data_IF_371287391740
#
_entry.id   IF_371287391740
#
_cell.length_a   1.000
_cell.length_b   1.000
_cell.length_c   1.000
_cell.angle_alpha   90.00
_cell.angle_beta   90.00
_cell.angle_gamma   90.00
#
_symmetry.space_group_name_H-M   'P 1'
#
loop_
_entity.id
_entity.type
_entity.pdbx_description
1 polymer ?
#
# COMPACT_ATOMS: atom_id res chain seq x y z
N UNK A 1 -11.07 -14.40 20.24
CA UNK A 1 -10.72 -14.27 18.95
C UNK A 1 -9.45 -15.08 18.45
N UNK A 2 -9.44 -16.19 17.48
CA UNK A 2 -8.78 -16.43 16.72
C UNK A 2 -7.99 -15.24 16.12
N UNK A 3 -7.36 -14.58 15.98
CA UNK A 3 -6.90 -13.37 15.16
C UNK A 3 -6.31 -14.13 14.06
N UNK A 4 -7.56 -14.23 12.63
CA UNK A 4 -6.87 -14.32 11.16
C UNK A 4 -5.56 -14.10 11.40
N UNK A 5 -4.78 -14.18 9.72
CA UNK A 5 -3.28 -13.30 9.51
C UNK A 5 -3.62 -11.84 9.37
N UNK A 6 -2.44 -11.07 9.40
CA UNK A 6 -2.63 -9.56 8.98
C UNK A 6 -2.35 -9.11 7.84
N UNK A 7 -3.11 -9.06 6.90
CA UNK A 7 -2.02 -8.85 5.87
C UNK A 7 -1.68 -7.18 5.50
N UNK A 8 -0.14 -7.42 4.85
CA UNK A 8 0.13 -6.19 4.47
C UNK A 8 0.57 -5.82 2.93
N UNK A 9 0.00 -5.14 2.36
CA UNK A 9 0.24 -5.05 1.12
C UNK A 9 1.10 -3.68 0.84
N UNK A 10 2.41 -4.54 -0.13
CA UNK A 10 3.64 -3.23 0.23
C UNK A 10 3.72 -2.86 -2.14
N UNK A 11 3.16 -2.01 -2.00
CA UNK A 11 3.27 -1.22 -3.24
C UNK A 11 4.98 -0.71 -3.58
N UNK A 12 5.45 0.03 -4.75
CA UNK A 12 6.89 0.28 -4.93
C UNK A 12 6.97 0.20 -6.15
N UNK A 13 8.20 0.36 -6.69
CA UNK A 13 8.81 0.39 -7.65
C UNK A 13 9.91 -0.56 -7.67
N UNK A 14 10.56 -1.40 -9.03
CA UNK A 14 11.62 -1.98 -8.99
C UNK A 14 12.80 -1.50 -8.42
N UNK A 15 13.45 -2.10 -7.55
CA UNK A 15 14.45 -1.77 -6.20
C UNK A 15 14.55 -0.90 -5.89
N UNK A 16 13.19 -0.42 -5.01
CA UNK A 16 12.94 0.61 -4.29
C UNK A 16 13.42 0.03 -2.90
N UNK A 17 14.02 -1.27 -2.50
CA UNK A 17 13.95 -1.39 -1.38
C UNK A 17 12.73 -2.10 -0.52
N UNK A 18 11.64 -2.17 -1.57
CA UNK A 18 10.14 -2.96 -0.47
C UNK A 18 11.05 -4.35 0.10
N UNK A 19 11.91 -5.55 -0.27
CA UNK A 19 12.03 -6.66 0.31
C UNK A 19 13.38 -6.34 1.48
N UNK A 20 14.29 -5.24 1.19
CA UNK A 20 14.49 -4.91 2.62
C UNK A 20 14.15 -4.17 3.35
N UNK A 21 12.86 -3.43 3.35
CA UNK A 21 11.89 -2.75 4.21
C UNK A 21 11.23 -4.27 5.04
N UNK A 22 10.57 -5.11 4.16
CA UNK A 22 9.90 -5.97 4.73
C UNK A 22 10.75 -7.67 5.42
N UNK A 23 11.93 -7.47 5.23
CA UNK A 23 13.22 -7.78 5.86
C UNK A 23 13.21 -7.34 7.33
N UNK A 24 13.02 -6.14 7.06
CA UNK A 24 13.57 -5.09 8.46
C UNK A 24 12.15 -5.54 9.68
N UNK A 25 11.02 -5.47 8.83
CA UNK A 25 9.87 -5.43 9.26
C UNK A 25 9.65 -6.91 10.29
N UNK A 26 10.09 -7.89 9.50
CA UNK A 26 9.79 -9.10 10.09
C UNK A 26 10.56 -9.32 11.24
N UNK A 27 11.97 -9.11 10.71
CA UNK A 27 13.04 -8.95 11.79
C UNK A 27 13.20 -8.41 13.42
N UNK A 28 12.37 -7.49 13.01
CA UNK A 28 12.72 -6.37 14.43
C UNK A 28 10.72 -5.40 14.51
N UNK A 29 9.97 -6.07 13.91
CA UNK A 29 8.59 -5.66 14.11
C UNK A 29 7.79 -6.75 14.76
N UNK A 30 7.73 -8.14 14.25
CA UNK A 30 7.68 -9.20 14.93
C UNK A 30 7.40 -9.64 15.99
N UNK A 31 6.41 -10.52 16.55
CA UNK A 31 7.42 -11.39 17.78
C UNK A 31 8.51 -12.51 17.13
N UNK A 32 9.32 -12.85 17.98
CA UNK A 32 10.22 -13.90 17.56
C UNK A 32 10.00 -15.06 17.05
N UNK A 33 8.65 -15.34 17.13
CA UNK A 33 8.43 -16.64 17.14
C UNK A 33 6.71 -16.63 16.63
N UNK A 34 6.61 -15.36 16.18
CA UNK A 34 5.36 -15.38 15.14
C UNK A 34 5.63 -15.42 13.16
N UNK A 35 4.60 -16.56 13.12
CA UNK A 35 4.70 -17.08 11.76
C UNK A 35 4.40 -16.03 10.80
N UNK A 36 5.30 -15.82 9.49
CA UNK A 36 5.14 -15.26 8.61
C UNK A 36 5.13 -15.32 7.29
N UNK A 37 4.00 -15.04 6.27
CA UNK A 37 4.49 -15.44 4.57
C UNK A 37 4.85 -14.08 3.92
N UNK A 38 5.70 -14.29 3.33
CA UNK A 38 6.04 -13.26 2.21
C UNK A 38 6.01 -13.86 0.85
N UNK A 39 5.11 -13.44 0.24
CA UNK A 39 4.77 -13.27 -1.34
C UNK A 39 5.87 -12.49 -2.07
N UNK A 40 6.67 -12.25 -2.53
CA UNK A 40 7.02 -11.81 -3.68
C UNK A 40 6.97 -12.72 -5.66
N UNK A 41 6.68 -11.21 -6.46
CA UNK A 41 6.35 -11.34 -7.27
C UNK A 41 7.27 -12.31 -7.89
N UNK A 42 6.81 -12.82 -9.22
CA UNK A 42 8.11 -13.92 -9.79
C UNK A 42 9.34 -13.28 -11.01
N UNK A 43 8.11 -12.21 -11.48
CA UNK A 43 8.71 -11.80 -12.46
C UNK A 43 10.28 -10.66 -11.88
N UNK A 44 10.21 -10.62 -10.78
CA UNK A 44 11.05 -9.76 -9.69
C UNK A 44 12.80 -10.40 -9.72
N UNK A 45 13.72 -9.67 -10.34
CA UNK A 45 14.50 -9.95 -10.27
C UNK A 45 15.48 -10.39 -8.56
N UNK A 46 16.27 -10.98 -8.69
CA UNK A 46 16.31 -11.46 -7.14
C UNK A 46 17.44 -10.58 -6.37
N UNK A 47 17.21 -10.31 -5.12
CA UNK A 47 17.20 -9.69 -4.29
C UNK A 47 18.17 -10.13 -2.77
N UNK A 48 19.37 -9.88 -2.66
CA UNK A 48 20.11 -10.13 -1.56
C UNK A 48 19.12 -10.28 -0.47
N UNK A 49 17.84 -9.97 -0.20
CA UNK A 49 16.94 -9.41 0.81
C UNK A 49 15.99 -11.39 1.03
N UNK A 50 15.70 -11.93 -0.16
CA UNK A 50 14.86 -12.71 -0.19
C UNK A 50 15.86 -14.01 0.27
N UNK A 51 16.75 -14.05 0.20
CA UNK A 51 18.14 -15.09 0.56
C UNK A 51 17.67 -15.02 2.46
N UNK A 52 17.79 -13.99 3.01
CA UNK A 52 18.09 -13.39 4.08
C UNK A 52 16.35 -13.94 5.00
N UNK A 53 15.58 -13.53 4.58
CA UNK A 53 14.22 -14.00 4.63
C UNK A 53 14.10 -15.23 4.62
N UNK A 54 14.73 -16.46 3.48
CA UNK A 54 14.01 -17.56 3.22
C UNK A 54 14.97 -18.23 4.60
N UNK A 55 16.10 -18.10 4.82
CA UNK A 55 16.88 -18.31 6.09
C UNK A 55 15.87 -18.65 7.27
N UNK A 56 15.34 -17.53 7.52
CA UNK A 56 14.27 -17.47 9.14
C UNK A 56 13.87 -18.62 9.29
N UNK A 57 13.51 -19.18 10.01
CA UNK A 57 12.39 -20.46 10.69
C UNK A 57 11.16 -20.39 10.98
N UNK A 58 10.78 -18.89 10.77
CA UNK A 58 9.21 -18.75 11.28
C UNK A 58 8.50 -17.93 10.09
N UNK A 59 9.33 -17.89 8.83
CA UNK A 59 9.22 -17.08 7.80
C UNK A 59 9.70 -18.26 6.54
N UNK A 60 8.46 -17.92 5.79
CA UNK A 60 8.01 -18.96 4.72
C UNK A 60 7.96 -17.64 3.18
N UNK A 61 8.79 -18.03 2.36
CA UNK A 61 9.05 -17.08 1.14
C UNK A 61 8.27 -17.94 0.16
N UNK A 62 7.42 -17.42 -0.45
CA UNK A 62 6.37 -18.17 -1.87
C UNK A 62 6.65 -16.94 -3.08
N UNK A 63 6.70 -17.26 -4.13
CA UNK A 63 6.99 -16.63 -5.52
C UNK A 63 5.27 -16.81 -5.92
N UNK A 64 5.15 -15.32 -6.52
CA UNK A 64 3.51 -15.74 -7.48
C UNK A 64 3.45 -15.22 -8.67
N UNK A 65 2.90 -15.19 -9.57
CA UNK A 65 2.51 -14.44 -10.62
C UNK A 65 1.61 -13.81 -11.38
N UNK A 66 1.71 -11.97 -11.81
CA UNK A 66 0.52 -11.29 -11.98
C UNK A 66 -0.02 -11.78 -13.38
N UNK A 67 -1.02 -11.92 -13.49
CA UNK A 67 -2.05 -12.17 -14.29
C UNK A 67 -2.31 -10.60 -15.64
N UNK A 68 -2.28 -9.72 -14.85
CA UNK A 68 -2.67 -9.13 -15.41
C UNK A 68 -4.20 -7.77 -15.04
N UNK A 69 -4.75 -9.15 -14.09
CA UNK A 69 -6.19 -8.59 -13.82
C UNK A 69 -6.23 -8.70 -11.99
N UNK A 70 -5.97 -10.15 -11.77
CA UNK A 70 -6.52 -10.47 -10.14
C UNK A 70 -5.26 -10.97 -9.72
N UNK A 71 -5.41 -10.81 -8.28
CA UNK A 71 -4.22 -11.43 -7.99
C UNK A 71 -4.59 -12.68 -7.23
N UNK A 72 -3.28 -13.44 -7.25
CA UNK A 72 -3.35 -15.45 -7.92
C UNK A 72 -3.81 -15.92 -6.14
N UNK A 73 -4.67 -17.04 -6.21
CA UNK A 73 -4.99 -17.39 -5.27
C UNK A 73 -3.83 -17.77 -4.18
N UNK A 74 -3.58 -17.93 -2.93
CA UNK A 74 -2.77 -18.12 -2.23
C UNK A 74 -3.42 -19.13 -0.75
N UNK A 75 -2.39 -20.18 -0.37
CA UNK A 75 -2.64 -20.82 0.85
C UNK A 75 -2.30 -19.88 2.03
N UNK A 76 -3.31 -19.18 2.72
CA UNK A 76 -2.82 -18.22 3.48
C UNK A 76 -2.58 -18.98 5.26
N UNK A 77 -1.94 -18.49 6.10
CA UNK A 77 -1.41 -18.93 7.60
C UNK A 77 -2.92 -18.23 8.41
N UNK A 78 -3.00 -19.34 8.99
CA UNK A 78 -4.60 -18.83 9.72
C UNK A 78 -4.12 -17.99 10.83
N UNK A 79 -2.90 -17.52 11.37
CA UNK A 79 -2.42 -16.60 11.95
C UNK A 79 -1.18 -16.22 11.23
N UNK A 80 -1.07 -14.60 12.20
CA UNK A 80 0.50 -13.60 11.94
C UNK A 80 0.65 -13.07 10.81
N UNK A 81 1.19 -12.43 10.19
CA UNK A 81 1.59 -11.87 9.20
C UNK A 81 1.69 -12.01 7.50
N UNK A 82 1.31 -11.63 6.95
CA UNK A 82 1.21 -11.77 5.43
C UNK A 82 2.26 -10.59 4.88
N UNK A 83 2.79 -10.60 4.17
CA UNK A 83 3.68 -9.56 3.43
C UNK A 83 3.73 -9.88 1.88
N UNK A 84 2.64 -9.19 1.66
CA UNK A 84 2.31 -9.12 0.10
C UNK A 84 2.71 -8.11 -0.92
N UNK A 85 4.14 -8.56 -1.16
CA UNK A 85 5.07 -7.35 -2.60
C UNK A 85 4.13 -7.39 -3.66
N UNK A 86 3.30 -6.19 -4.19
CA UNK A 86 2.89 -6.21 -5.31
C UNK A 86 4.24 -5.99 -6.26
N UNK A 87 3.57 -6.46 -8.18
CA UNK A 87 3.95 -6.98 -9.06
C UNK A 87 4.47 -5.44 -9.21
N UNK A 88 5.74 -4.81 -9.04
CA UNK A 88 6.45 -3.82 -9.42
C UNK A 88 6.39 -3.39 -10.43
N UNK A 89 6.53 -3.97 -11.48
CA UNK A 89 6.17 -3.48 -13.34
C UNK A 89 4.68 -3.73 -13.69
N UNK A 90 3.40 -3.67 -13.00
CA UNK A 90 2.50 -3.60 -13.36
C UNK A 90 1.58 -2.57 -12.91
N UNK A 91 0.89 -2.15 -13.42
CA UNK A 91 -0.76 -0.96 -13.03
C UNK A 91 -0.57 -1.42 -11.22
N UNK A 92 -0.60 -0.50 -10.66
CA UNK A 92 -1.00 -0.78 -9.05
C UNK A 92 -2.16 -0.49 -8.60
N UNK A 93 -2.71 0.67 -9.52
CA UNK A 93 -4.44 0.59 -9.27
C UNK A 93 -5.27 -0.75 -9.66
N UNK A 94 -4.97 -1.62 -10.55
CA UNK A 94 -5.47 -3.06 -10.90
C UNK A 94 -4.92 -3.64 -9.82
N UNK A 95 -4.06 -3.94 -9.03
CA UNK A 95 -3.59 -4.92 -7.85
C UNK A 95 -4.31 -4.03 -6.83
N UNK A 96 -4.53 -3.04 -6.44
CA UNK A 96 -5.22 -2.59 -5.59
C UNK A 96 -6.61 -3.04 -5.37
N UNK A 97 -7.23 -2.70 -6.45
CA UNK A 97 -8.85 -2.84 -6.37
C UNK A 97 -9.15 -4.25 -6.40
N UNK A 98 -7.94 -5.13 -7.44
CA UNK A 98 -8.14 -6.42 -6.68
C UNK A 98 -8.10 -6.96 -5.54
N UNK A 99 -7.43 -6.13 -4.70
CA UNK A 99 -6.99 -6.71 -3.32
C UNK A 99 -7.87 -6.55 -2.52
N UNK A 100 -9.39 -5.98 -2.54
CA UNK A 100 -10.61 -6.02 -1.46
C UNK A 100 -11.29 -7.19 -1.76
N UNK A 101 -11.43 -7.86 -2.98
CA UNK A 101 -12.08 -9.33 -3.47
C UNK A 101 -11.39 -10.40 -3.10
N UNK A 102 -10.02 -10.13 -3.15
CA UNK A 102 -9.16 -10.92 -2.90
C UNK A 102 -8.91 -11.39 -1.17
N UNK A 103 -9.04 -10.25 -0.47
CA UNK A 103 -9.20 -10.29 1.14
C UNK A 103 -10.73 -11.48 1.37
N UNK A 104 -12.18 -10.52 0.83
CA UNK A 104 -13.34 -11.86 1.10
C UNK A 104 -12.80 -12.67 0.62
N UNK A 105 -12.70 -12.66 -0.31
CA UNK A 105 -12.47 -14.64 -0.58
C UNK A 105 -11.58 -15.24 0.58
N UNK A 106 -10.64 -14.26 0.72
CA UNK A 106 -9.94 -15.43 2.01
C UNK A 106 -10.30 -15.22 3.43
N UNK A 107 -11.03 -14.68 3.59
CA UNK A 107 -11.84 -14.01 4.91
C UNK A 107 -10.85 -13.45 5.95
N UNK A 108 -9.82 -12.80 4.90
CA UNK A 108 -8.63 -12.09 5.88
C UNK A 108 -9.06 -10.35 5.90
N UNK A 109 -8.17 -9.57 6.97
CA UNK A 109 -8.53 -8.16 6.83
C UNK A 109 -7.45 -7.38 6.19
N UNK A 110 -7.32 -6.74 5.81
CA UNK A 110 -6.46 -5.64 5.38
C UNK A 110 -5.66 -5.00 6.66
N UNK A 111 -4.60 -4.91 7.10
CA UNK A 111 -3.49 -4.16 8.63
C UNK A 111 -3.39 -3.08 7.94
N UNK A 112 -2.80 -3.16 6.54
CA UNK A 112 -1.93 -2.05 6.34
C UNK A 112 -1.67 -2.20 4.62
N UNK A 113 -1.40 -0.74 3.92
CA UNK A 113 -0.82 -0.92 2.49
C UNK A 113 0.64 0.28 2.99
N UNK A 114 1.33 -0.79 2.40
CA UNK A 114 2.96 0.64 2.28
C UNK A 114 3.19 0.38 1.09
N UNK A 115 3.86 2.19 1.10
CA UNK A 115 4.21 2.31 -0.38
C UNK A 115 5.87 2.50 0.17
N UNK A 116 6.95 1.99 -0.95
CA UNK A 116 8.10 2.68 -0.59
C UNK A 116 8.52 3.09 -2.05
N UNK A 117 9.10 4.10 -1.82
CA UNK A 117 9.49 5.55 -2.50
C UNK A 117 11.12 5.33 -2.56
N UNK A 118 11.41 5.08 -4.12
CA UNK A 118 12.63 5.68 -3.90
C UNK A 118 13.05 6.70 -4.61
N UNK A 119 13.68 7.63 -3.94
CA UNK A 119 13.46 9.07 -3.69
C UNK A 119 14.85 9.48 -5.17
N UNK A 120 15.72 8.58 -5.39
CA UNK A 120 16.40 9.25 -6.46
C UNK A 120 15.28 8.62 -7.93
N UNK A 121 15.09 7.82 -7.69
CA UNK A 121 13.49 7.81 -8.75
C UNK A 121 12.86 9.08 -9.35
N UNK A 122 12.36 9.15 -8.20
CA UNK A 122 11.34 10.08 -8.10
C UNK A 122 11.75 11.47 -7.96
N UNK A 123 12.89 11.55 -7.46
CA UNK A 123 13.33 13.15 -7.85
C UNK A 123 14.02 13.60 -9.56
N UNK A 124 14.27 12.26 -9.86
CA UNK A 124 15.26 12.14 -11.14
C UNK A 124 13.84 11.84 -12.03
N UNK A 125 12.85 11.20 -12.07
CA UNK A 125 11.88 10.98 -13.09
C UNK A 125 10.03 11.83 -12.55
N UNK A 126 10.46 13.31 -12.68
CA UNK A 126 8.89 14.33 -12.15
C UNK A 126 7.72 13.48 -13.20
N UNK A 127 7.68 13.06 -14.36
CA UNK A 127 6.71 12.74 -14.77
C UNK A 127 6.06 11.24 -14.28
N UNK A 128 6.66 10.84 -13.05
CA UNK A 128 6.25 9.77 -12.22
C UNK A 128 5.38 10.19 -11.28
N UNK A 129 5.46 11.58 -11.10
CA UNK A 129 5.04 11.72 -9.74
C UNK A 129 3.42 11.47 -9.27
N UNK A 130 2.30 11.28 -10.37
CA UNK A 130 1.19 10.97 -10.78
C UNK A 130 0.94 9.60 -10.26
N UNK A 131 2.03 8.26 -10.52
CA UNK A 131 2.04 7.31 -10.04
C UNK A 131 2.40 7.14 -8.87
N UNK A 132 3.69 7.91 -8.04
CA UNK A 132 3.43 7.74 -6.61
C UNK A 132 2.14 8.17 -5.97
N UNK A 133 1.83 9.29 -6.13
CA UNK A 133 -0.10 9.92 -5.83
C UNK A 133 -0.42 8.96 -5.52
N UNK A 134 -1.18 8.46 -6.81
CA UNK A 134 -1.78 7.26 -6.92
C UNK A 134 -1.40 6.12 -5.52
N UNK A 135 -0.44 5.89 -5.87
CA UNK A 135 0.60 4.84 -4.70
C UNK A 135 0.05 5.22 -2.39
N UNK A 136 0.63 6.39 -2.68
CA UNK A 136 0.38 6.79 -1.39
C UNK A 136 -1.21 7.50 -0.83
N UNK A 137 -2.28 7.87 -1.87
CA UNK A 137 -3.00 7.70 -1.41
C UNK A 137 -3.93 6.32 -0.47
N UNK A 138 -3.65 5.64 -0.97
CA UNK A 138 -4.39 4.23 -0.53
C UNK A 138 -3.31 3.66 0.64
N UNK A 139 -2.05 4.48 0.35
CA UNK A 139 -1.11 4.11 1.68
C UNK A 139 -0.94 4.27 3.11
N UNK A 140 -1.32 3.64 4.44
CA UNK A 140 -1.09 4.16 5.49
C UNK A 140 0.66 4.59 6.46
N UNK A 141 1.31 4.25 5.31
CA UNK A 141 3.09 4.14 5.94
C UNK A 141 3.81 4.62 4.64
N UNK A 142 4.67 5.89 4.88
CA UNK A 142 5.14 5.82 3.08
C UNK A 142 6.49 5.66 3.61
N UNK A 143 7.34 4.22 2.66
CA UNK A 143 9.11 4.56 2.94
C UNK A 143 9.86 5.10 2.42
N UNK A 144 10.56 6.23 2.61
CA UNK A 144 11.44 7.08 1.91
C UNK A 144 13.12 6.62 1.87
N UNK A 145 12.78 5.64 0.63
CA UNK A 145 14.32 4.80 0.97
C UNK A 145 15.19 5.30 -0.33
N UNK A 146 16.52 5.17 -0.82
CA UNK A 146 17.37 5.04 -1.56
C UNK A 146 17.53 7.17 -1.50
N UNK A 147 18.11 7.52 -0.61
CA UNK A 147 17.92 9.27 -0.45
C UNK A 147 19.35 9.56 -0.45
N UNK A 148 19.96 9.17 -0.40
CA UNK A 148 21.45 9.61 -1.09
C UNK A 148 21.90 10.29 -1.92
N UNK A 149 22.30 11.25 -2.25
CA UNK A 149 22.53 12.38 -3.43
C UNK A 149 21.14 12.87 -3.40
N UNK A 150 20.04 12.76 -3.09
CA UNK A 150 18.83 13.26 -3.30
C UNK A 150 18.79 14.78 -2.25
N UNK A 151 18.68 15.66 -2.96
CA UNK A 151 18.22 17.27 -2.21
C UNK A 151 17.45 17.19 -0.83
N UNK A 152 17.92 17.63 0.01
CA UNK A 152 17.16 17.61 1.28
C UNK A 152 16.05 18.66 1.20
N UNK A 153 16.12 19.42 0.36
CA UNK A 153 14.59 20.56 0.08
C UNK A 153 13.89 19.69 -0.94
N UNK A 154 14.13 18.96 -1.74
CA UNK A 154 13.35 17.86 -2.51
C UNK A 154 12.31 16.90 -1.42
N UNK A 155 13.44 16.51 -0.79
CA UNK A 155 12.62 15.44 0.39
C UNK A 155 11.45 16.03 1.28
N UNK A 156 11.83 17.56 1.68
CA UNK A 156 11.16 18.31 2.18
C UNK A 156 9.57 18.49 1.76
N UNK A 157 9.97 18.82 0.37
CA UNK A 157 9.32 19.42 -0.54
C UNK A 157 7.72 18.32 -1.09
N UNK A 158 8.79 17.02 -0.97
CA UNK A 158 7.75 15.92 -1.27
C UNK A 158 6.95 15.34 -0.57
N UNK A 159 7.72 15.27 1.37
CA UNK A 159 7.00 15.54 2.26
C UNK A 159 5.48 16.35 2.29
N UNK A 160 5.63 17.71 2.37
CA UNK A 160 4.69 18.96 2.80
C UNK A 160 3.84 18.77 1.12
N UNK A 161 3.85 18.38 0.65
CA UNK A 161 2.86 18.66 -0.58
C UNK A 161 1.92 17.62 0.24
N UNK A 162 2.03 16.57 0.64
CA UNK A 162 1.20 15.47 1.14
C UNK A 162 0.32 15.73 2.60
N UNK A 163 1.25 16.37 3.63
CA UNK A 163 0.78 17.17 4.98
C UNK A 163 0.13 18.44 4.54
N UNK A 164 0.16 18.92 3.34
CA UNK A 164 -0.59 19.83 3.04
C UNK A 164 -2.12 20.11 2.62
N UNK A 165 -2.31 18.69 2.24
CA UNK A 165 -3.52 17.65 1.88
C UNK A 165 -3.97 17.30 2.70
N UNK A 166 -3.08 17.21 4.16
CA UNK A 166 -3.84 16.63 5.33
C UNK A 166 -4.13 14.66 5.17
N UNK A 167 -2.75 14.58 4.44
CA UNK A 167 -2.60 12.68 4.04
C UNK A 167 -2.49 12.29 5.42
N UNK A 168 -3.31 11.41 6.20
CA UNK A 168 -3.14 10.62 7.49
C UNK A 168 -1.95 10.15 7.39
N UNK A 169 -1.37 9.24 5.68
CA UNK A 169 -0.01 8.26 6.35
C UNK A 169 1.12 8.70 6.81
N UNK A 170 1.42 7.95 7.26
CA UNK A 170 3.06 8.31 8.08
C UNK A 170 4.58 8.20 7.20
N UNK A 171 4.79 9.18 7.14
CA UNK A 171 6.41 9.38 5.95
C UNK A 171 7.56 8.83 6.86
N UNK A 172 7.66 7.75 6.97
CA UNK A 172 9.38 7.43 6.98
C UNK A 172 10.31 7.40 6.46
N UNK A 173 11.52 8.34 6.99
CA UNK A 173 12.70 7.93 6.31
C UNK A 173 13.89 7.30 6.88
N UNK A 174 13.80 6.30 5.56
CA UNK A 174 14.91 4.95 5.94
C UNK A 174 16.30 5.26 6.78
N UNK A 175 16.70 5.22 7.38
CA UNK A 175 18.15 5.03 7.74
C UNK A 175 19.03 3.74 7.37
N UNK A 176 20.50 4.05 7.41
CA UNK A 176 20.99 2.66 6.93
C UNK A 176 21.14 1.75 8.77
N UNK A 177 20.20 2.03 9.59
CA UNK A 177 20.05 1.29 10.69
C UNK A 177 18.79 0.28 10.65
N UNK A 178 18.05 0.52 9.52
CA UNK A 178 17.00 0.04 9.65
C UNK A 178 15.89 1.22 9.77
N UNK A 179 14.31 0.82 9.91
CA UNK A 179 13.27 1.89 10.50
C UNK A 179 12.96 2.09 11.96
N UNK A 180 12.85 2.91 12.32
CA UNK A 180 12.31 3.33 13.74
C UNK A 180 11.14 2.56 13.98
N UNK A 181 11.51 2.02 14.97
CA UNK A 181 10.26 1.12 15.73
C UNK A 181 9.52 0.71 15.18
N UNK A 182 9.86 -0.69 14.41
CA UNK A 182 9.18 -1.63 13.41
C UNK A 182 8.04 -1.98 13.74
N UNK A 183 7.69 -2.50 14.73
CA UNK A 183 6.46 -3.04 15.60
C UNK A 183 5.72 -2.16 15.21
N UNK A 184 5.93 -0.21 15.79
CA UNK A 184 4.39 0.31 15.60
C UNK A 184 4.22 0.56 14.49
N UNK A 185 5.14 0.26 13.57
CA UNK A 185 4.54 0.68 12.25
C UNK A 185 3.69 -0.77 11.63
N UNK A 186 3.75 -1.56 12.19
CA UNK A 186 2.77 -3.16 12.01
C UNK A 186 1.30 -3.18 12.86
N UNK A 187 1.51 -2.21 13.08
CA UNK A 187 -0.03 -2.00 14.58
C UNK A 187 -1.22 -1.95 13.17
N UNK A 188 -2.40 -2.33 13.11
CA UNK A 188 -3.11 -2.19 12.09
C UNK A 188 -3.69 -1.30 11.75
N UNK A 189 -3.92 -0.09 12.66
CA UNK A 189 -4.70 0.99 12.40
C UNK A 189 -4.65 1.85 11.10
N UNK A 190 -5.69 1.85 10.47
CA UNK A 190 -5.58 2.71 9.13
C UNK A 190 -5.25 4.13 9.55
N UNK A 191 -4.22 4.46 8.21
CA UNK A 191 -4.05 5.68 8.18
C UNK A 191 -3.67 6.27 6.74
N UNK A 192 -4.85 5.94 5.61
CA UNK A 192 -5.13 6.18 4.58
C UNK A 192 -6.25 7.32 3.81
N UNK A 193 -5.46 7.84 2.63
CA UNK A 193 -6.82 8.32 2.08
C UNK A 193 -8.02 7.90 1.65
N UNK A 194 -7.73 6.75 0.93
CA UNK A 194 -8.82 5.94 0.49
C UNK A 194 -9.38 5.26 1.36
N UNK A 195 -11.08 5.37 1.05
CA UNK A 195 -12.07 4.28 1.83
C UNK A 195 -12.52 3.43 1.16
N UNK A 196 -12.17 2.54 0.57
CA UNK A 196 -12.24 1.31 -0.28
C UNK A 196 -12.31 -0.01 0.27
N UNK A 197 -11.54 0.12 1.08
CA UNK A 197 -11.13 -1.43 2.14
C UNK A 197 -12.27 -1.20 3.46
N UNK A 198 -12.66 0.15 3.82
CA UNK A 198 -13.34 -0.02 5.08
C UNK A 198 -15.12 -0.64 4.74
N UNK A 199 -15.53 -1.39 5.53
CA UNK A 199 -16.72 -1.24 5.22
C UNK A 199 -17.68 -0.01 5.52
N UNK A 200 -18.62 -0.07 4.59
CA UNK A 200 -19.67 1.03 4.59
C UNK A 200 -20.31 0.80 5.26
N UNK A 201 -20.17 1.48 6.76
CA UNK A 201 -21.66 1.83 7.35
C UNK A 201 -23.19 2.23 6.86
N UNK A 202 -24.08 1.42 7.00
CA UNK A 202 -25.62 1.82 6.30
C UNK A 202 -25.93 3.06 7.46
N UNK A 203 -26.08 4.01 7.27
CA UNK A 203 -26.22 4.79 8.01
C UNK A 203 -27.65 5.52 7.40
N UNK A 204 -28.12 4.75 6.52
CA UNK A 204 -29.48 5.12 6.04
C UNK A 204 -31.17 5.03 7.14
N UNK A 205 -30.58 4.64 8.32
CA UNK A 205 -31.48 4.53 9.02
C UNK A 205 -31.30 5.35 10.59
N UNK A 206 -30.44 6.45 10.11
CA UNK A 206 -29.85 7.40 11.22
C UNK A 206 -30.71 8.38 11.24
N UNK A 207 -31.63 8.89 11.55
CA UNK A 207 -32.23 10.41 11.60
C UNK A 207 -31.98 11.26 12.72
N UNK A 208 -31.04 11.90 12.15
CA UNK A 208 -30.16 12.92 13.03
C UNK A 208 -31.33 14.05 12.58
N UNK A 209 -32.04 14.16 13.99
CA UNK A 209 -32.84 15.56 14.14
C UNK A 209 -32.19 16.88 14.10
N UNK A 210 -32.37 17.60 12.86
CA UNK A 210 -31.96 18.70 12.39
C UNK A 210 -33.32 19.52 12.14
N UNK A 211 -33.15 20.47 13.57
CA UNK A 211 -34.30 21.50 13.96
C UNK A 211 -33.85 22.84 12.76
N UNK A 212 -34.07 23.12 11.34
CA UNK A 212 -33.36 23.42 10.65
C UNK A 212 -34.26 23.06 9.35
N UNK A 213 -35.56 23.56 9.44
CA UNK A 213 -36.69 24.07 7.71
C UNK A 213 -35.75 24.75 6.55
N UNK A 214 -35.56 24.20 6.00
CA UNK A 214 -34.92 24.67 4.56
C UNK A 214 -34.85 23.68 3.79
N UNK A 215 -35.53 22.40 2.61
CA UNK A 215 -35.31 21.85 1.96
C UNK A 215 -34.82 22.19 0.48
N UNK A 216 -33.52 22.59 0.40
CA UNK A 216 -32.80 22.84 -0.79
C UNK A 216 -32.65 21.10 -1.38
N UNK A 217 -32.81 20.58 -2.43
CA UNK A 217 -32.15 19.04 -2.81
C UNK A 217 -30.90 18.95 -2.84
N UNK A 218 -29.93 18.80 -1.97
CA UNK A 218 -28.78 19.12 -2.02
C UNK A 218 -28.67 17.35 -2.72
N UNK A 219 -27.84 17.44 -2.92
CA UNK A 219 -27.27 15.99 -4.35
C UNK A 219 -26.86 15.40 -3.11
N UNK A 220 -27.19 14.00 -3.04
CA UNK A 220 -27.10 13.25 -1.90
C UNK A 220 -25.46 13.10 -1.37
N UNK A 221 -25.27 14.37 -0.51
CA UNK A 221 -23.97 14.24 -0.19
C UNK A 221 -23.23 13.28 0.68
N UNK A 222 -24.07 12.10 1.37
CA UNK A 222 -23.64 11.44 2.35
C UNK A 222 -23.47 9.45 1.38
N UNK A 223 -23.94 9.80 0.04
CA UNK A 223 -23.12 8.74 -0.70
C UNK A 223 -21.46 8.59 -1.14
N UNK A 224 -21.65 7.27 -0.68
CA UNK A 224 -19.65 6.72 -1.17
C UNK A 224 -19.28 7.09 -1.99
N UNK A 225 -18.35 8.14 -2.16
CA UNK A 225 -18.03 8.98 -3.27
C UNK A 225 -16.84 7.95 -4.12
N UNK A 226 -17.00 7.37 -5.20
CA UNK A 226 -16.30 6.63 -6.40
C UNK A 226 -14.80 7.00 -5.94
N UNK A 227 -13.91 5.71 -5.44
CA UNK A 227 -12.72 6.30 -5.54
C UNK A 227 -11.93 6.72 -6.62
N UNK A 228 -11.39 7.87 -6.62
CA UNK A 228 -10.69 8.56 -7.67
C UNK A 228 -10.01 8.44 -8.74
N UNK A 229 -9.38 6.85 -8.14
CA UNK A 229 -8.18 6.35 -9.00
C UNK A 229 -8.41 4.95 -9.70
N UNK A 230 -9.94 4.47 -8.71
CA UNK A 230 -10.71 3.72 -9.68
C UNK A 230 -11.65 3.77 -11.02
N UNK A 231 -11.93 5.34 -10.83
CA UNK A 231 -13.02 5.69 -11.84
C UNK A 231 -12.90 5.35 -13.05
N UNK A 232 -13.67 4.97 -14.14
CA UNK A 232 -13.32 4.94 -15.03
C UNK A 232 -14.38 5.66 -16.15
N UNK A 233 -14.06 5.87 -17.45
CA UNK A 233 -15.19 6.71 -18.05
C UNK A 233 -15.74 5.62 -19.27
N UNK A 234 -16.21 6.20 -20.00
CA UNK A 234 -17.48 5.41 -20.99
C UNK A 234 -16.41 4.14 -22.00
N UNK A 235 -15.01 4.32 -22.15
CA UNK A 235 -14.42 3.78 -23.49
C UNK A 235 -13.92 2.50 -21.99
N UNK A 236 -14.09 2.30 -21.09
CA UNK A 236 -13.78 1.70 -19.58
C UNK A 236 -11.90 1.33 -19.17
N UNK A 237 -11.44 2.77 -19.38
CA UNK A 237 -10.36 3.54 -19.12
C UNK A 237 -10.28 4.28 -18.02
N UNK A 238 -9.42 4.32 -16.96
CA UNK A 238 -9.69 5.16 -16.17
C UNK A 238 -9.25 6.84 -16.35
N UNK A 239 -10.16 7.39 -15.64
CA UNK A 239 -9.95 8.87 -15.79
C UNK A 239 -8.98 9.44 -15.45
N UNK A 240 -7.82 8.86 -14.09
CA UNK A 240 -6.76 9.24 -13.95
C UNK A 240 -6.03 8.49 -14.27
N UNK A 241 -5.49 8.53 -15.39
CA UNK A 241 -4.19 7.72 -15.83
C UNK A 241 -2.84 8.17 -15.53
N UNK A 242 -2.35 6.57 -15.47
CA UNK A 242 -1.01 6.55 -13.94
C UNK A 242 0.06 6.69 -15.71
N UNK A 243 1.21 7.10 -15.22
CA UNK A 243 2.44 6.67 -15.95
C UNK A 243 2.79 5.36 -16.13
N UNK A 244 2.98 4.75 -17.43
CA UNK A 244 4.04 3.77 -17.22
C UNK A 244 4.95 3.44 -16.40
N UNK A 245 5.56 2.94 -15.17
CA UNK A 245 6.85 2.93 -14.60
C UNK A 245 7.91 2.13 -15.18
N UNK A 246 7.62 1.56 -16.19
CA UNK A 246 8.52 0.28 -16.93
C UNK A 246 9.27 1.24 -18.18
N UNK A 247 8.90 2.94 -18.49
CA UNK A 247 8.90 3.68 -19.16
C UNK A 247 10.06 4.18 -18.80
N UNK A 248 10.19 4.01 -17.20
CA UNK A 248 10.99 5.19 -16.67
C UNK A 248 12.41 4.17 -15.44
N UNK A 249 12.26 2.75 -15.79
CA UNK A 249 13.65 1.91 -15.32
C UNK A 249 14.56 1.73 -16.38
N UNK A 250 16.15 2.15 -15.75
CA UNK A 250 16.78 2.50 -17.14
C UNK A 250 17.46 1.38 -17.30
#
# INVERSE_FOLDING_TARGET
MSSSAAIYFILGTPGSGRRSTVLDLVENGLAPDEPALVLLAQSETADPADDKLAARANIEVRRWSWNGTDLPDQELPATGAVFFVAESRGDPMTQLESLKPWLDRHHVELARVFTVVDCQLAEKQAPLAPWFDACIYFSDVVFLTKREGVANKWLSTFIRRYEDQFYPAHFIQVKKGGLPNPAIVLDPTPRRVAQYFEEIEDLSGIEIETDDEEEDAEEDEDAPKPEPYFERNRSGRRVKELPDVRNYLG
#
